data_IF_731423914998
#
_entry.id   IF_731423914998
#
_cell.length_a   1.000
_cell.length_b   1.000
_cell.length_c   1.000
_cell.angle_alpha   90.00
_cell.angle_beta   90.00
_cell.angle_gamma   90.00
#
_symmetry.space_group_name_H-M   'P 1'
#
loop_
_entity.id
_entity.type
_entity.pdbx_description
1 polymer ?
#
# COMPACT_ATOMS: atom_id res chain seq x y z
N UNK A 1 50.34 4.82 -47.76
CA UNK A 1 50.95 5.95 -47.11
C UNK A 1 49.73 6.89 -46.22
N UNK A 2 49.24 6.29 -45.15
CA UNK A 2 47.96 7.69 -44.32
C UNK A 2 48.28 7.35 -43.19
N UNK A 3 49.24 8.41 -42.66
CA UNK A 3 48.63 9.00 -40.93
C UNK A 3 47.45 9.64 -40.62
N UNK A 4 47.43 8.64 -39.82
CA UNK A 4 45.83 9.56 -39.15
C UNK A 4 46.74 9.64 -37.62
N UNK A 5 46.03 10.67 -37.81
CA UNK A 5 46.88 11.55 -36.39
C UNK A 5 45.85 11.38 -35.10
N UNK A 6 46.37 10.74 -33.99
CA UNK A 6 45.36 10.45 -32.77
C UNK A 6 45.08 11.47 -32.18
N UNK A 7 44.02 12.22 -32.12
CA UNK A 7 44.00 12.96 -30.95
C UNK A 7 44.02 12.42 -29.83
N UNK A 8 44.15 12.57 -28.58
CA UNK A 8 44.13 12.31 -27.48
C UNK A 8 43.31 13.32 -26.31
N UNK A 9 42.71 12.15 -25.96
CA UNK A 9 41.31 11.92 -25.25
C UNK A 9 41.42 12.86 -23.97
N UNK A 10 43.05 13.62 -23.64
CA UNK A 10 43.10 14.04 -22.47
C UNK A 10 42.80 16.00 -22.43
N UNK A 11 42.45 16.13 -24.11
CA UNK A 11 42.82 17.66 -24.04
C UNK A 11 41.20 18.39 -24.23
N UNK A 12 40.39 17.45 -23.60
CA UNK A 12 39.02 18.51 -24.09
C UNK A 12 38.21 18.91 -22.46
N UNK A 13 39.66 18.07 -21.19
CA UNK A 13 38.68 18.06 -20.25
C UNK A 13 39.36 19.70 -19.61
N UNK A 14 39.98 20.25 -20.31
CA UNK A 14 40.91 21.67 -19.40
C UNK A 14 40.69 23.21 -20.17
N UNK A 15 39.30 22.60 -20.74
CA UNK A 15 38.23 24.22 -21.18
C UNK A 15 37.28 24.39 -20.69
N UNK A 16 36.68 23.54 -19.70
CA UNK A 16 35.23 23.30 -19.15
C UNK A 16 35.40 23.97 -17.31
N UNK A 17 36.45 24.77 -17.27
CA UNK A 17 37.03 25.03 -15.80
C UNK A 17 37.08 26.44 -15.74
N UNK A 18 36.58 27.56 -16.54
CA UNK A 18 36.98 28.66 -16.28
C UNK A 18 35.58 29.75 -16.11
N UNK A 19 34.82 28.73 -16.03
CA UNK A 19 33.53 30.07 -16.03
C UNK A 19 32.32 29.71 -14.33
N UNK A 20 32.64 29.34 -13.50
CA UNK A 20 32.36 29.80 -11.99
C UNK A 20 32.84 30.70 -11.43
N UNK A 21 33.17 32.39 -11.67
CA UNK A 21 33.37 33.38 -11.03
C UNK A 21 33.03 34.20 -11.03
N UNK A 22 32.17 34.20 -10.79
CA UNK A 22 31.00 35.84 -10.70
C UNK A 22 29.83 35.97 -10.18
N UNK A 23 29.54 36.53 -8.91
CA UNK A 23 28.29 37.16 -8.57
C UNK A 23 27.59 36.51 -7.38
N UNK A 24 28.52 36.47 -6.07
CA UNK A 24 27.45 37.24 -5.11
C UNK A 24 26.96 38.61 -4.57
N UNK A 25 25.28 38.61 -5.01
CA UNK A 25 24.63 39.65 -4.63
C UNK A 25 23.11 39.23 -3.74
N UNK A 26 23.80 40.05 -2.49
CA UNK A 26 22.96 40.20 -1.41
C UNK A 26 22.54 40.66 -1.37
N UNK A 27 20.67 40.24 -1.30
CA UNK A 27 19.71 41.50 -0.94
C UNK A 27 19.11 41.56 0.09
N UNK A 28 19.38 42.91 1.18
CA UNK A 28 18.95 42.96 1.96
C UNK A 28 17.52 43.15 2.45
N UNK A 29 17.02 42.13 3.45
CA UNK A 29 15.48 42.50 3.92
C UNK A 29 15.69 43.57 5.02
N UNK A 30 14.49 44.68 4.51
CA UNK A 30 14.32 45.62 5.25
C UNK A 30 13.25 45.07 6.35
N UNK A 31 13.35 45.23 8.29
CA UNK A 31 12.57 45.11 8.46
C UNK A 31 11.08 46.05 9.16
N UNK A 32 10.28 45.01 9.05
CA UNK A 32 9.07 45.76 9.79
C UNK A 32 8.51 45.65 11.05
N UNK A 33 8.04 46.84 11.16
CA UNK A 33 7.71 47.62 12.72
C UNK A 33 6.82 46.72 13.62
N UNK A 34 7.34 46.38 14.62
CA UNK A 34 6.71 46.19 15.88
C UNK A 34 5.15 47.22 15.80
N UNK A 35 4.21 46.42 16.49
CA UNK A 35 3.00 47.25 17.37
C UNK A 35 3.04 46.62 18.66
N UNK A 36 3.47 47.41 19.41
CA UNK A 36 3.19 47.13 20.83
C UNK A 36 1.90 47.90 21.50
N UNK A 37 0.52 47.02 21.84
CA UNK A 37 -0.13 47.55 22.66
C UNK A 37 -0.53 46.44 24.13
N UNK A 38 -0.68 46.68 24.98
CA UNK A 38 -1.33 45.80 26.48
C UNK A 38 -1.70 47.42 26.99
N UNK A 39 -2.46 47.11 28.32
CA UNK A 39 -3.65 46.13 28.42
C UNK A 39 -4.71 46.90 28.75
N UNK A 40 -5.77 46.23 29.58
CA UNK A 40 -6.57 46.78 30.40
C UNK A 40 -7.70 45.57 31.15
N UNK A 41 -7.51 45.75 32.47
CA UNK A 41 -8.00 44.85 33.30
C UNK A 41 -9.54 45.08 33.67
N UNK A 42 -10.67 44.54 34.36
CA UNK A 42 -11.29 44.26 35.19
C UNK A 42 -11.93 43.12 35.59
N UNK A 43 -12.05 43.01 36.60
CA UNK A 43 -12.64 42.08 37.73
C UNK A 43 -14.26 42.21 38.14
N UNK A 44 -14.52 40.76 38.24
CA UNK A 44 -15.71 40.74 39.28
C UNK A 44 -16.42 39.43 38.83
N UNK A 45 -16.12 38.35 39.56
CA UNK A 45 -16.49 37.79 40.92
C UNK A 45 -17.82 37.61 40.52
N UNK A 46 -18.50 35.95 40.87
CA UNK A 46 -19.35 35.46 41.56
C UNK A 46 -19.96 34.19 41.47
N UNK A 47 -19.45 33.63 42.56
CA UNK A 47 -19.73 31.87 42.52
C UNK A 47 -20.53 32.40 44.04
N UNK A 48 -21.35 30.75 43.99
CA UNK A 48 -21.66 29.65 44.39
C UNK A 48 -22.89 28.38 44.26
N UNK A 49 -22.64 27.49 43.83
CA UNK A 49 -23.50 26.58 44.92
C UNK A 49 -23.93 25.46 43.77
N UNK A 50 -23.29 24.32 43.21
CA UNK A 50 -23.85 22.81 44.16
C UNK A 50 -24.13 22.04 43.35
N UNK A 51 -24.19 20.92 43.28
CA UNK A 51 -25.21 19.28 43.47
C UNK A 51 -24.98 18.80 42.28
N UNK A 52 -24.09 17.97 41.69
CA UNK A 52 -24.05 16.53 41.52
C UNK A 52 -25.27 15.67 40.38
N UNK A 53 -23.99 15.06 39.59
CA UNK A 53 -25.15 13.57 39.23
C UNK A 53 -23.94 13.65 38.19
N UNK A 54 -23.55 11.94 38.48
CA UNK A 54 -22.64 11.80 37.46
C UNK A 54 -23.20 11.26 36.20
N UNK A 55 -21.96 11.60 35.40
CA UNK A 55 -22.51 11.47 33.75
C UNK A 55 -21.02 10.75 33.23
N UNK A 56 -21.46 9.39 32.78
CA UNK A 56 -20.68 8.41 32.43
C UNK A 56 -19.84 8.79 31.41
N UNK A 57 -18.53 9.32 31.23
CA UNK A 57 -17.46 9.25 30.71
C UNK A 57 -17.74 8.41 29.32
N UNK A 58 -18.39 8.41 28.28
CA UNK A 58 -18.15 8.29 26.88
C UNK A 58 -16.82 8.34 26.51
N UNK A 59 -16.37 7.49 25.97
CA UNK A 59 -14.91 7.81 25.29
C UNK A 59 -15.59 7.97 24.37
N UNK A 60 -16.10 8.66 23.31
CA UNK A 60 -16.02 9.06 21.83
C UNK A 60 -14.71 9.32 20.86
N UNK A 61 -13.74 7.77 20.94
CA UNK A 61 -12.84 8.16 19.62
C UNK A 61 -13.42 9.15 18.79
N UNK A 62 -12.14 10.51 18.61
CA UNK A 62 -12.24 11.65 17.93
C UNK A 62 -12.51 11.05 16.62
N UNK A 63 -13.86 11.14 15.89
CA UNK A 63 -14.30 10.86 14.41
C UNK A 63 -13.50 11.74 13.56
N UNK A 64 -12.60 11.30 13.29
CA UNK A 64 -11.84 11.72 12.15
C UNK A 64 -12.64 13.01 11.20
N UNK A 65 -12.05 14.08 10.91
CA UNK A 65 -12.57 14.75 10.38
C UNK A 65 -12.72 14.31 8.28
N UNK A 66 -13.86 13.56 8.28
CA UNK A 66 -13.61 13.04 6.94
C UNK A 66 -13.56 14.37 5.47
N UNK A 67 -13.20 14.46 5.48
CA UNK A 67 -13.14 15.17 3.25
C UNK A 67 -14.88 15.41 3.13
N UNK A 68 -15.02 16.09 2.30
CA UNK A 68 -16.17 16.16 1.50
C UNK A 68 -16.45 14.52 0.52
N UNK A 69 -17.32 13.62 1.52
CA UNK A 69 -17.33 12.55 0.53
C UNK A 69 -19.16 12.67 -0.28
N UNK A 70 -19.31 11.83 -1.24
CA UNK A 70 -20.44 11.35 -1.87
C UNK A 70 -20.61 9.97 -1.81
N UNK A 71 -21.57 9.52 -2.13
CA UNK A 71 -22.33 8.10 -2.54
C UNK A 71 -21.84 7.52 -4.00
N UNK A 72 -21.88 6.66 -4.00
CA UNK A 72 -22.00 5.78 -5.65
C UNK A 72 -22.16 4.70 -5.65
N UNK A 73 -22.80 3.71 -6.38
CA UNK A 73 -23.24 2.48 -6.82
C UNK A 73 -21.22 1.59 -7.75
N UNK A 74 -20.95 0.59 -6.85
CA UNK A 74 -19.87 -0.12 -7.40
C UNK A 74 -20.38 -0.74 -9.00
N UNK A 75 -19.65 -0.17 -9.84
CA UNK A 75 -20.13 -1.30 -10.83
C UNK A 75 -19.57 -2.70 -11.17
N UNK A 76 -18.01 -2.34 -10.88
CA UNK A 76 -17.07 -3.65 -10.83
C UNK A 76 -15.99 -3.46 -10.71
N UNK A 77 -15.59 -4.09 -9.45
CA UNK A 77 -13.61 -4.14 -9.50
C UNK A 77 -13.21 -4.21 -10.14
N UNK A 78 -12.13 -4.30 -11.20
CA UNK A 78 -11.51 -3.89 -11.85
C UNK A 78 -10.11 -4.79 -11.73
N UNK A 79 -9.56 -4.33 -10.41
CA UNK A 79 -8.21 -4.89 -9.84
C UNK A 79 -8.73 -4.52 -8.60
N UNK A 80 -7.28 -5.08 -7.67
CA UNK A 80 -7.82 -4.42 -5.88
C UNK A 80 -7.79 -2.92 -5.73
N UNK A 81 -6.87 -1.98 -6.61
CA UNK A 81 -7.05 -0.81 -6.48
C UNK A 81 -8.04 0.10 -7.02
N UNK A 82 -8.26 -0.70 -8.27
CA UNK A 82 -8.97 -0.05 -9.27
C UNK A 82 -10.57 -0.49 -9.53
N UNK A 83 -11.75 0.47 -9.48
CA UNK A 83 -12.61 -0.18 -9.04
C UNK A 83 -13.36 1.20 -10.39
N UNK A 84 -14.50 0.80 -10.93
CA UNK A 84 -15.36 1.01 -12.13
C UNK A 84 -17.13 1.35 -10.66
N UNK A 85 -16.93 2.91 -10.48
CA UNK A 85 -18.39 3.49 -9.58
C UNK A 85 -19.66 3.94 -10.93
N UNK A 86 -20.77 4.28 -10.50
CA UNK A 86 -21.76 4.86 -10.84
C UNK A 86 -22.18 5.94 -9.87
N UNK A 87 -22.17 6.99 -9.99
CA UNK A 87 -22.60 8.22 -9.17
C UNK A 87 -24.26 8.11 -9.63
N UNK A 88 -25.09 9.40 -9.12
CA UNK A 88 -26.18 9.30 -8.46
C UNK A 88 -27.03 10.05 -9.92
N UNK A 89 -26.32 10.86 -10.85
CA UNK A 89 -25.88 11.17 -11.55
C UNK A 89 -26.14 10.40 -12.87
N UNK A 90 -25.86 9.10 -12.82
CA UNK A 90 -25.75 8.47 -13.65
C UNK A 90 -24.65 7.67 -14.38
N UNK A 91 -23.10 8.70 -14.28
CA UNK A 91 -22.40 9.01 -14.97
C UNK A 91 -21.56 8.09 -13.98
N UNK A 92 -20.87 7.27 -14.84
CA UNK A 92 -19.21 6.55 -14.21
C UNK A 92 -18.25 6.68 -14.38
N UNK A 93 -17.63 6.52 -13.50
CA UNK A 93 -16.14 7.26 -13.38
C UNK A 93 -15.42 5.41 -13.18
N UNK A 94 -14.08 5.70 -13.05
CA UNK A 94 -12.62 4.90 -13.22
C UNK A 94 -12.19 5.51 -12.27
N UNK A 95 -12.42 5.00 -10.76
CA UNK A 95 -11.21 5.32 -9.69
C UNK A 95 -10.42 4.36 -9.41
N UNK A 96 -9.34 4.98 -8.78
CA UNK A 96 -7.66 4.66 -8.39
C UNK A 96 -7.47 5.06 -7.00
N UNK A 97 -7.76 3.85 -5.79
CA UNK A 97 -7.34 3.75 -4.71
C UNK A 97 -6.32 4.90 -4.40
N UNK A 98 -6.47 5.68 -3.38
CA UNK A 98 -5.29 6.35 -3.05
C UNK A 98 -4.55 5.66 -2.06
N UNK A 99 -3.08 5.89 -1.98
CA UNK A 99 -1.81 6.16 -1.57
C UNK A 99 -1.06 4.17 -1.26
N UNK A 100 -2.33 3.55 -2.24
CA UNK A 100 -2.17 2.51 -1.90
C UNK A 100 -1.77 1.58 -3.36
N UNK A 101 -1.22 0.10 -3.47
CA UNK A 101 -1.11 0.06 -4.60
C UNK A 101 -0.81 -1.65 -4.34
N UNK A 102 -1.62 -2.29 -5.35
CA UNK A 102 -2.06 -3.99 -5.38
C UNK A 102 -1.14 -4.51 -6.22
N UNK A 103 -0.87 -5.79 -6.05
CA UNK A 103 -0.64 -6.57 -7.50
C UNK A 103 -1.25 -6.90 -8.43
N UNK A 104 -0.90 -6.25 -9.68
CA UNK A 104 -1.38 -6.62 -11.43
C UNK A 104 -2.07 -7.96 -11.68
N UNK A 105 -3.24 -7.90 -11.72
CA UNK A 105 -4.34 -8.81 -12.57
C UNK A 105 -4.50 -8.84 -14.00
N UNK A 106 -4.50 -7.36 -14.34
CA UNK A 106 -5.25 -7.22 -15.56
C UNK A 106 -4.20 -6.82 -16.89
N UNK A 107 -3.08 -6.71 -16.41
CA UNK A 107 -1.83 -6.27 -17.65
C UNK A 107 -2.12 -7.24 -19.13
N UNK A 108 -1.87 -5.89 -19.91
CA UNK A 108 -2.19 -7.03 -20.99
C UNK A 108 -1.05 -7.62 -21.27
N UNK A 109 0.39 -7.03 -20.81
CA UNK A 109 1.79 -8.44 -21.20
C UNK A 109 1.96 -8.64 -19.79
N UNK A 110 1.75 -8.39 -19.05
CA UNK A 110 2.35 -8.74 -17.83
C UNK A 110 1.81 -10.62 -17.28
N UNK A 111 2.07 -11.37 -17.12
CA UNK A 111 1.50 -12.38 -16.37
C UNK A 111 0.92 -12.10 -14.66
N UNK A 112 -0.22 -12.52 -14.66
CA UNK A 112 -0.55 -12.22 -12.84
C UNK A 112 0.66 -12.21 -11.71
N UNK A 113 0.11 -11.35 -10.91
CA UNK A 113 1.01 -11.28 -10.06
C UNK A 113 0.83 -11.91 -8.97
N UNK A 114 1.86 -12.52 -8.36
CA UNK A 114 1.11 -13.50 -6.61
C UNK A 114 0.99 -12.17 -5.86
N UNK A 115 -0.47 -12.57 -5.02
CA UNK A 115 -1.56 -12.15 -4.60
C UNK A 115 -2.50 -11.55 -5.24
N UNK A 116 -2.09 -10.97 -6.66
CA UNK A 116 -3.01 -10.02 -7.08
C UNK A 116 -4.51 -10.49 -7.67
N UNK A 117 -4.99 -11.65 -7.45
CA UNK A 117 -5.86 -12.58 -7.36
C UNK A 117 -6.41 -12.58 -6.26
N UNK A 118 -6.19 -12.64 -5.01
CA UNK A 118 -6.53 -12.60 -3.37
C UNK A 118 -6.82 -11.23 -3.70
N UNK A 119 -6.46 -10.00 -3.64
CA UNK A 119 -5.97 -8.83 -3.51
C UNK A 119 -7.59 -8.44 -4.24
N UNK A 120 -7.98 -8.69 -5.47
CA UNK A 120 -9.29 -8.43 -6.26
C UNK A 120 -10.32 -9.18 -5.91
N UNK A 121 -10.08 -10.36 -5.12
CA UNK A 121 -11.23 -10.78 -4.36
C UNK A 121 -11.66 -10.50 -3.55
N UNK A 122 -10.30 -9.99 -2.42
CA UNK A 122 -10.90 -9.37 -1.06
C UNK A 122 -11.62 -8.00 -1.72
N UNK A 123 -10.90 -7.02 -2.49
CA UNK A 123 -11.77 -5.88 -3.13
C UNK A 123 -13.11 -6.21 -3.15
N UNK A 124 -13.57 -7.79 -3.67
CA UNK A 124 -15.10 -7.80 -4.83
C UNK A 124 -15.48 -7.85 -3.41
N UNK A 125 -14.93 -8.80 -2.54
CA UNK A 125 -15.98 -9.58 -1.35
C UNK A 125 -16.11 -8.07 -0.27
N UNK A 126 -15.38 -6.94 -0.22
CA UNK A 126 -15.93 -5.98 0.46
C UNK A 126 -16.76 -5.12 -0.45
N UNK A 127 -16.56 -4.71 -1.82
CA UNK A 127 -17.18 -3.99 -2.92
C UNK A 127 -17.98 -4.93 -3.90
N UNK A 128 -18.69 -5.20 -3.41
CA UNK A 128 -19.81 -6.57 -4.78
C UNK A 128 -20.27 -5.52 -5.36
N UNK A 129 -20.64 -5.77 -6.80
CA UNK A 129 -21.18 -5.19 -7.59
C UNK A 129 -22.73 -4.29 -7.08
N UNK A 130 -23.21 -3.73 -7.81
CA UNK A 130 -24.70 -3.37 -7.05
C UNK A 130 -24.18 -2.35 -5.66
N UNK A 131 -23.26 -2.75 -5.00
CA UNK A 131 -23.19 -2.22 -3.45
C UNK A 131 -23.43 -0.41 -3.51
N UNK A 132 -24.00 0.10 -2.31
CA UNK A 132 -23.20 1.64 -1.89
C UNK A 132 -21.93 1.54 -1.33
N UNK A 133 -21.14 2.81 -1.90
CA UNK A 133 -19.84 3.16 -1.33
C UNK A 133 -19.76 4.28 -0.55
N UNK A 134 -19.17 4.97 0.19
CA UNK A 134 -19.04 6.40 0.27
C UNK A 134 -17.49 6.70 -0.45
N UNK A 135 -17.32 7.77 -1.14
CA UNK A 135 -16.17 8.11 -2.26
C UNK A 135 -15.83 9.57 -1.03
N UNK A 136 -14.51 9.60 -1.10
CA UNK A 136 -13.64 10.76 -0.62
C UNK A 136 -12.56 11.00 -1.82
N UNK A 137 -13.38 12.09 -2.42
CA UNK A 137 -12.16 12.29 -3.26
C UNK A 137 -10.69 12.69 -2.69
N UNK A 138 -10.05 12.58 -3.65
CA UNK A 138 -8.44 13.43 -3.12
C UNK A 138 -8.17 14.82 -3.70
N UNK A 139 -7.61 15.63 -3.11
CA UNK A 139 -7.36 17.29 -3.75
C UNK A 139 -6.94 17.56 -4.70
N UNK A 140 -6.18 16.30 -5.13
CA UNK A 140 -5.47 16.50 -6.70
C UNK A 140 -6.46 15.01 -7.30
N UNK A 141 -7.76 15.74 -7.98
CA UNK A 141 -8.94 14.81 -7.67
C UNK A 141 -8.69 13.30 -9.15
N UNK A 142 -7.47 14.07 -10.01
CA UNK A 142 -7.46 12.76 -11.24
C UNK A 142 -5.93 12.11 -11.39
N UNK A 143 -5.59 11.21 -12.15
CA UNK A 143 -4.65 10.96 -12.11
C UNK A 143 -4.09 11.76 -14.22
N UNK A 144 -2.81 11.02 -14.31
CA UNK A 144 -2.98 11.22 -15.80
C UNK A 144 -3.55 10.57 -17.01
N UNK A 145 -4.22 9.31 -16.55
CA UNK A 145 -4.66 8.49 -17.21
C UNK A 145 -6.65 9.11 -16.92
N UNK A 146 -6.53 10.15 -16.19
CA UNK A 146 -8.24 10.88 -16.05
C UNK A 146 -8.83 9.72 -14.72
N UNK A 147 -8.07 8.83 -14.42
CA UNK A 147 -9.01 8.28 -13.29
C UNK A 147 -8.80 9.01 -11.88
N UNK A 148 -10.31 8.67 -11.20
CA UNK A 148 -10.75 9.91 -10.03
C UNK A 148 -9.70 9.04 -9.46
N UNK A 149 -9.32 9.85 -8.34
CA UNK A 149 -8.22 9.73 -7.15
C UNK A 149 -9.22 9.81 -5.87
N UNK A 150 -9.16 8.77 -5.39
CA UNK A 150 -10.05 9.09 -3.86
C UNK A 150 -9.55 7.46 -2.86
N UNK A 151 -10.57 7.95 -2.01
CA UNK A 151 -10.62 6.64 -0.70
C UNK A 151 -11.97 6.24 -0.83
N UNK A 152 -12.21 5.31 -0.53
CA UNK A 152 -12.92 4.86 -0.35
C UNK A 152 -13.63 3.67 1.12
N UNK A 153 -15.32 3.85 1.32
CA UNK A 153 -15.79 3.14 2.36
C UNK A 153 -16.88 2.58 2.73
N UNK A 154 -16.60 1.20 2.82
CA UNK A 154 -18.40 0.92 3.24
C UNK A 154 -18.44 0.31 4.53
N UNK A 155 -19.44 0.80 4.81
CA UNK A 155 -20.26 1.25 6.18
C UNK A 155 -19.26 1.66 7.05
N UNK A 156 -18.44 2.47 6.74
CA UNK A 156 -17.98 3.40 7.63
C UNK A 156 -16.36 2.92 7.74
N UNK A 157 -16.12 1.83 7.43
CA UNK A 157 -14.82 1.03 7.53
C UNK A 157 -14.32 1.36 6.08
N UNK A 158 -12.41 2.12 6.38
CA UNK A 158 -11.63 2.24 5.04
C UNK A 158 -11.57 0.74 3.84
N UNK A 159 -11.61 1.00 2.99
CA UNK A 159 -11.47 0.05 2.07
C UNK A 159 -9.59 -0.10 1.78
N UNK A 160 -9.31 1.30 1.82
CA UNK A 160 -7.94 1.27 1.52
C UNK A 160 -7.11 0.70 3.13
N UNK A 161 -7.25 0.87 4.16
CA UNK A 161 -6.72 0.50 5.13
C UNK A 161 -7.11 -0.95 5.42
N UNK A 162 -8.59 -1.66 5.60
CA UNK A 162 -8.63 -3.25 4.76
C UNK A 162 -7.28 -4.08 4.03
N UNK A 163 -6.89 -3.64 2.53
CA UNK A 163 -6.51 -3.87 2.35
C UNK A 163 -4.47 -4.38 2.50
N UNK A 164 -4.35 -2.77 2.97
CA UNK A 164 -3.42 -2.64 4.25
C UNK A 164 -2.88 -3.64 5.04
N UNK A 165 -3.99 -3.60 6.14
CA UNK A 165 -4.15 -4.58 7.01
C UNK A 165 -3.85 -5.95 6.81
N UNK A 166 -4.34 -6.62 5.68
CA UNK A 166 -4.50 -7.74 5.72
C UNK A 166 -3.41 -8.22 4.17
N UNK A 167 -2.07 -7.33 4.17
CA UNK A 167 -1.61 -7.36 3.70
C UNK A 167 -0.86 -7.47 2.00
N UNK A 168 -2.64 -6.99 1.07
CA UNK A 168 -2.91 -7.47 -0.10
C UNK A 168 -2.80 -6.33 -0.37
N UNK A 169 -2.11 -4.82 0.16
CA UNK A 169 -1.24 -3.28 -0.74
C UNK A 169 -0.51 -3.51 0.24
N UNK A 170 0.60 -2.82 -0.82
CA UNK A 170 1.53 -1.85 -0.45
C UNK A 170 1.05 -0.27 -0.20
N UNK A 171 2.03 0.48 0.30
CA UNK A 171 1.79 2.27 0.54
C UNK A 171 2.71 2.93 -0.51
N UNK A 172 2.19 3.16 -1.84
CA UNK A 172 2.50 3.70 -2.60
C UNK A 172 1.83 4.80 -3.40
N UNK A 173 2.43 6.07 -4.05
CA UNK A 173 2.19 6.65 -5.60
C UNK A 173 2.02 8.40 -4.46
N UNK A 174 2.60 8.75 -3.38
CA UNK A 174 2.74 9.24 -2.37
C UNK A 174 3.18 10.38 -3.13
N UNK A 175 2.28 11.46 -3.50
CA UNK A 175 2.57 13.05 -4.18
C UNK A 175 1.10 14.26 -3.49
N UNK A 176 2.00 14.57 -3.07
CA UNK A 176 1.38 15.74 -2.71
C UNK A 176 0.53 16.55 -3.75
N UNK A 177 -1.08 16.92 -3.71
CA UNK A 177 -1.37 17.02 -2.03
C UNK A 177 -2.00 15.80 -1.21
N UNK A 178 -2.51 14.75 -2.08
CA UNK A 178 -2.74 13.50 -1.95
C UNK A 178 -2.18 12.70 -0.78
N UNK A 179 -1.86 13.12 0.85
CA UNK A 179 -0.98 12.76 1.41
C UNK A 179 -1.66 12.36 3.15
N UNK A 180 -2.85 12.69 3.48
CA UNK A 180 -3.69 12.75 4.42
C UNK A 180 -3.85 11.70 5.26
N UNK A 181 -3.99 10.41 5.00
CA UNK A 181 -3.85 9.53 5.45
C UNK A 181 -2.67 8.65 5.29
N UNK A 182 -1.19 9.09 4.75
CA UNK A 182 0.03 8.71 5.02
C UNK A 182 0.58 7.65 6.11
N UNK A 183 0.62 8.38 7.12
CA UNK A 183 1.28 7.84 8.22
C UNK A 183 0.73 6.70 9.22
N UNK A 184 -0.80 6.74 8.89
CA UNK A 184 -1.68 5.66 9.48
C UNK A 184 -1.48 4.48 8.37
N UNK A 185 -1.66 4.77 6.86
CA UNK A 185 -1.24 3.76 5.77
C UNK A 185 0.03 3.26 6.05
N UNK A 186 1.60 3.68 6.34
CA UNK A 186 2.33 3.37 6.66
C UNK A 186 2.55 2.48 7.92
N UNK A 187 2.22 3.03 8.79
CA UNK A 187 2.01 1.93 10.11
C UNK A 187 1.28 0.45 9.49
N UNK A 188 0.01 0.51 9.08
CA UNK A 188 -0.60 -0.67 9.08
C UNK A 188 0.15 -1.23 8.04
N UNK A 189 1.09 -0.62 7.25
CA UNK A 189 1.44 -1.20 6.38
C UNK A 189 2.74 -2.36 7.20
N UNK A 190 2.96 -1.82 7.67
CA UNK A 190 4.11 -1.99 8.72
C UNK A 190 3.82 -3.35 9.37
N UNK A 191 2.61 -3.46 10.61
CA UNK A 191 2.01 -4.44 11.31
C UNK A 191 1.23 -5.24 10.27
N UNK A 192 1.12 -5.27 8.87
CA UNK A 192 0.78 -6.69 8.28
C UNK A 192 2.17 -7.16 7.67
N UNK A 193 3.76 -6.00 8.01
CA UNK A 193 4.85 -6.92 6.96
C UNK A 193 5.36 -7.73 8.12
N UNK A 194 5.13 -7.07 9.57
CA UNK A 194 5.72 -7.75 10.69
C UNK A 194 5.23 -8.76 10.50
N UNK A 195 4.33 -9.21 10.25
CA UNK A 195 3.22 -10.41 10.76
C UNK A 195 3.13 -11.40 9.54
N UNK A 196 3.82 -10.91 8.88
CA UNK A 196 4.24 -11.52 7.06
C UNK A 196 2.89 -11.71 6.48
N UNK A 197 1.63 -11.00 6.33
CA UNK A 197 0.47 -11.15 5.94
C UNK A 197 0.77 -10.98 4.16
N UNK A 198 0.22 -12.12 3.42
CA UNK A 198 0.19 -11.65 1.80
C UNK A 198 1.11 -11.42 1.11
N UNK A 199 1.46 -10.00 0.63
CA UNK A 199 2.48 -9.47 -0.42
C UNK A 199 3.86 -9.75 0.97
N UNK A 200 3.66 -9.54 2.01
CA UNK A 200 4.82 -9.25 3.01
C UNK A 200 5.55 -11.00 2.98
N UNK A 201 4.79 -11.85 2.85
CA UNK A 201 4.76 -13.21 3.10
C UNK A 201 6.20 -13.73 2.27
N UNK A 202 6.38 -12.96 1.04
CA UNK A 202 7.41 -13.32 -0.14
C UNK A 202 8.84 -12.31 0.07
N UNK A 203 9.59 -12.99 0.37
CA UNK A 203 10.91 -12.24 0.22
C UNK A 203 11.40 -11.16 -0.70
N UNK A 204 11.81 -10.01 -0.45
CA UNK A 204 12.17 -9.19 -1.48
C UNK A 204 10.73 -8.93 -2.83
N UNK A 205 9.65 -9.74 -2.58
CA UNK A 205 8.54 -9.10 -3.47
C UNK A 205 8.30 -7.77 -3.67
N UNK A 206 7.67 -7.36 -2.31
CA UNK A 206 6.87 -6.19 -2.27
C UNK A 206 8.19 -4.56 -2.07
N UNK A 207 8.48 -4.10 -2.77
CA UNK A 207 9.63 -3.02 -2.68
C UNK A 207 9.28 -1.49 -2.66
N UNK A 208 10.20 -1.01 -2.43
CA UNK A 208 9.53 0.72 -3.02
C UNK A 208 9.15 1.00 -4.07
N UNK A 209 9.86 0.68 -4.72
CA UNK A 209 9.82 0.52 -6.30
C UNK A 209 8.51 -0.15 -7.31
N UNK A 210 8.21 -1.30 -6.52
CA UNK A 210 6.61 -2.13 -7.22
C UNK A 210 6.79 -3.27 -6.66
N UNK A 211 5.83 -4.10 -7.62
CA UNK A 211 6.43 -5.57 -7.04
C UNK A 211 7.77 -6.30 -8.18
N UNK A 212 8.45 -7.04 -7.17
CA UNK A 212 9.31 -7.82 -8.00
C UNK A 212 8.83 -9.06 -8.94
N UNK A 213 8.90 -9.20 -9.89
CA UNK A 213 8.02 -10.42 -10.29
C UNK A 213 10.02 -11.61 -10.65
N UNK A 214 10.63 -10.97 -10.33
CA UNK A 214 11.63 -12.13 -10.43
C UNK A 214 11.77 -12.57 -9.56
N UNK A 215 11.73 -12.34 -8.36
CA UNK A 215 11.04 -13.34 -7.01
C UNK A 215 10.21 -13.63 -7.16
N UNK A 216 9.28 -13.85 -7.76
CA UNK A 216 8.17 -14.88 -8.26
C UNK A 216 8.78 -15.54 -9.27
N UNK A 217 9.58 -15.76 -9.94
CA UNK A 217 9.66 -16.61 -11.16
C UNK A 217 10.83 -17.88 -10.70
N UNK A 218 11.84 -17.20 -9.37
CA UNK A 218 12.28 -18.48 -8.89
C UNK A 218 11.22 -19.36 -8.27
N UNK A 219 10.34 -18.85 -7.47
CA UNK A 219 9.55 -20.25 -6.56
C UNK A 219 8.77 -20.51 -8.06
N UNK A 220 8.43 -20.41 -9.23
CA UNK A 220 7.70 -21.11 -10.07
C UNK A 220 8.84 -21.96 -10.83
N UNK A 221 10.22 -21.68 -11.04
CA UNK A 221 10.96 -22.27 -11.67
C UNK A 221 11.65 -23.37 -10.32
N UNK A 222 11.71 -23.28 -8.71
CA UNK A 222 11.88 -24.20 -8.02
C UNK A 222 10.95 -25.40 -8.29
N UNK A 223 9.35 -25.12 -8.27
CA UNK A 223 8.10 -25.96 -8.34
C UNK A 223 8.13 -26.98 -9.99
N UNK A 224 8.87 -26.23 -10.53
CA UNK A 224 9.23 -26.93 -11.84
C UNK A 224 10.08 -28.17 -11.72
N UNK A 225 11.21 -27.92 -10.93
CA UNK A 225 12.41 -28.46 -11.31
C UNK A 225 12.32 -29.40 -9.92
N UNK A 226 11.37 -29.10 -8.93
CA UNK A 226 11.06 -30.07 -8.13
C UNK A 226 9.94 -31.49 -8.14
N UNK A 227 9.25 -31.04 -9.43
CA UNK A 227 8.26 -31.55 -9.95
C UNK A 227 8.96 -32.97 -10.66
N UNK A 228 9.48 -32.80 -11.05
CA UNK A 228 10.62 -33.93 -11.90
C UNK A 228 10.91 -35.25 -11.12
N UNK A 229 11.51 -34.97 -10.25
CA UNK A 229 11.66 -35.98 -8.96
C UNK A 229 11.17 -36.48 -7.61
N UNK A 230 9.66 -36.09 -7.69
CA UNK A 230 9.19 -37.02 -6.49
C UNK A 230 7.58 -36.98 -6.41
N UNK A 231 7.02 -37.80 -6.13
CA UNK A 231 5.45 -37.90 -5.98
C UNK A 231 4.96 -38.02 -5.11
N UNK A 232 5.98 -36.64 -4.09
CA UNK A 232 5.28 -36.32 -2.71
C UNK A 232 4.90 -34.47 -3.32
N UNK A 233 3.82 -34.23 -2.75
CA UNK A 233 2.86 -33.36 -3.41
C UNK A 233 2.82 -32.03 -2.63
N UNK A 234 3.16 -32.41 -0.77
CA UNK A 234 3.28 -31.66 0.43
C UNK A 234 4.05 -30.63 0.73
N UNK A 235 3.93 -29.71 0.73
CA UNK A 235 4.76 -28.27 1.10
C UNK A 235 4.85 -28.35 2.40
N UNK A 236 5.86 -28.35 3.68
CA UNK A 236 6.27 -27.69 4.50
C UNK A 236 7.31 -27.07 4.57
N UNK A 237 6.73 -25.91 5.15
CA UNK A 237 7.86 -24.33 5.42
C UNK A 237 8.07 -24.27 6.96
N UNK A 238 8.94 -23.14 7.43
CA UNK A 238 8.99 -22.69 8.84
C UNK A 238 9.02 -21.43 8.76
N UNK A 239 7.96 -21.20 9.52
CA UNK A 239 7.74 -19.49 9.69
C UNK A 239 9.25 -18.85 10.21
N UNK A 240 9.01 -17.70 10.42
CA UNK A 240 9.74 -16.74 11.19
C UNK A 240 10.03 -16.77 12.65
N UNK A 241 8.82 -17.20 12.87
CA UNK A 241 8.58 -17.74 14.26
C UNK A 241 9.41 -19.14 14.57
N UNK A 242 9.43 -19.74 13.92
CA UNK A 242 10.33 -21.38 13.68
C UNK A 242 8.79 -22.10 14.15
N UNK A 243 7.35 -22.20 13.92
CA UNK A 243 6.29 -22.62 13.54
C UNK A 243 6.19 -23.41 12.03
N UNK A 244 6.47 -25.06 12.19
CA UNK A 244 6.15 -25.64 11.08
C UNK A 244 5.16 -25.88 10.82
N UNK A 245 4.98 -25.45 9.53
CA UNK A 245 3.74 -25.81 8.95
C UNK A 245 3.34 -26.22 7.38
N UNK A 246 2.41 -27.35 7.03
CA UNK A 246 3.03 -28.40 5.26
C UNK A 246 1.05 -27.56 5.19
N UNK A 247 0.92 -27.13 3.60
CA UNK A 247 0.45 -27.52 2.91
C UNK A 247 -0.25 -28.06 1.56
N UNK A 248 -1.09 -28.32 1.69
CA UNK A 248 -1.63 -29.30 0.63
C UNK A 248 -1.76 -29.15 -0.73
N UNK A 249 -2.12 -29.76 -2.13
CA UNK A 249 -1.90 -28.72 -3.41
C UNK A 249 -3.48 -27.66 -3.14
N UNK A 250 -4.41 -28.60 -2.76
CA UNK A 250 -5.58 -27.62 -2.51
C UNK A 250 -5.79 -26.63 -1.62
N UNK A 251 -4.80 -26.03 -1.18
CA UNK A 251 -4.53 -25.24 0.31
C UNK A 251 -4.60 -23.66 -0.24
N UNK A 252 -4.81 -22.59 -0.15
CA UNK A 252 -5.34 -21.51 -0.70
C UNK A 252 -3.71 -20.79 -0.90
N UNK A 253 -2.39 -21.53 -0.06
CA UNK A 253 -1.07 -20.86 -0.40
C UNK A 253 -0.41 -21.95 -0.89
N UNK A 254 -0.80 -22.92 -1.13
CA UNK A 254 0.03 -24.45 -1.70
C UNK A 254 1.28 -23.55 -2.77
N UNK A 255 0.69 -22.68 -3.73
CA UNK A 255 1.45 -22.34 -5.29
C UNK A 255 2.37 -21.21 -4.52
N UNK A 256 2.13 -20.86 -3.63
CA UNK A 256 3.43 -19.50 -3.06
C UNK A 256 4.13 -19.87 -1.91
N UNK A 257 3.63 -21.17 -1.63
CA UNK A 257 4.94 -21.43 -0.59
C UNK A 257 5.83 -22.47 -0.64
N UNK A 258 7.18 -21.48 -0.23
CA UNK A 258 8.41 -22.13 -0.66
C UNK A 258 9.32 -23.45 0.37
N UNK A 259 8.77 -24.46 -0.05
CA UNK A 259 8.85 -25.50 0.72
C UNK A 259 10.25 -25.70 1.36
N UNK A 260 10.56 -26.05 2.59
CA UNK A 260 12.14 -26.23 3.65
C UNK A 260 11.87 -27.58 3.15
N UNK A 261 10.28 -28.55 3.42
CA UNK A 261 10.49 -30.09 3.24
C UNK A 261 9.19 -30.26 2.16
N UNK A 262 9.85 -31.55 1.53
CA UNK A 262 8.71 -32.09 0.87
C UNK A 262 8.44 -33.26 1.46
N UNK A 263 6.48 -33.47 1.49
CA UNK A 263 5.78 -34.79 1.97
C UNK A 263 5.04 -35.73 1.25
N UNK A 264 5.08 -36.78 1.20
CA UNK A 264 4.37 -37.38 0.01
C UNK A 264 2.99 -37.78 1.06
N UNK A 265 2.84 -37.54 2.38
CA UNK A 265 1.48 -37.58 2.90
C UNK A 265 1.33 -36.74 3.86
N UNK A 266 -0.10 -36.41 4.34
CA UNK A 266 -0.54 -35.20 5.26
C UNK A 266 0.32 -36.08 7.04
N UNK A 267 0.17 -37.05 6.59
CA UNK A 267 0.67 -37.92 8.24
C UNK A 267 2.19 -37.75 8.19
N UNK A 268 2.84 -38.36 7.15
CA UNK A 268 4.56 -38.12 7.32
C UNK A 268 4.97 -36.27 7.66
N UNK A 269 3.94 -35.42 7.46
CA UNK A 269 4.32 -34.20 7.57
C UNK A 269 3.85 -34.23 9.41
N UNK A 270 3.02 -34.47 9.55
CA UNK A 270 2.66 -34.73 11.17
C UNK A 270 3.77 -35.25 12.27
N UNK A 271 3.98 -36.29 11.62
CA UNK A 271 5.05 -36.85 11.92
C UNK A 271 6.52 -36.22 12.18
N UNK A 272 6.92 -35.32 10.94
CA UNK A 272 7.77 -34.73 11.05
C UNK A 272 7.81 -33.29 12.14
N UNK A 273 6.18 -32.99 12.53
CA UNK A 273 6.19 -31.75 13.40
C UNK A 273 5.22 -30.60 13.00
N UNK A 274 5.12 -30.88 12.09
CA UNK A 274 4.38 -29.92 10.86
C UNK A 274 2.91 -30.26 11.14
N UNK A 275 2.37 -28.77 11.43
CA UNK A 275 0.92 -28.58 11.30
C UNK A 275 0.08 -28.18 9.96
N UNK A 276 -1.06 -28.68 9.86
CA UNK A 276 -1.48 -28.37 8.49
C UNK A 276 -1.96 -26.65 8.94
N UNK A 277 -1.55 -26.22 7.08
CA UNK A 277 -2.41 -24.90 7.28
C UNK A 277 -3.63 -24.22 7.57
N UNK A 278 -4.27 -23.62 8.56
CA UNK A 278 -5.68 -23.49 8.32
C UNK A 278 -6.22 -22.75 7.54
N UNK A 279 -5.87 -22.06 6.33
CA UNK A 279 -5.81 -21.95 5.10
C UNK A 279 -5.54 -22.18 3.89
#
# INVERSE_FOLDING_TARGET
>A
MQNALSISKHAVWLILMIFLLTGCQQQEQKPVPEQESTPAVNTEDKQPTDSGTGTELNEKEPKEAKGKTFLATVVKVVDGDTVKIKMDNGQEETVRLLLIDTPETVHPSKPVQPYGKEASQFAKKLMPAGSHIEVEPGIGERDKYGRLLAYFYVNGESVNKKLLENGLARVAYVYAPNTKYIDEFRELQEQARQKELGIWSLENYATAQGFDDSSASTVAEADEAISESSSCEIKGNINSRGEKIYHVPSGQYYGITKPEEMFCTEAEAEEAGFRKSQR
#
